data_IF_907977744726
#
_entry.id   IF_907977744726
#
_cell.length_a   1.000
_cell.length_b   1.000
_cell.length_c   1.000
_cell.angle_alpha   90.00
_cell.angle_beta   90.00
_cell.angle_gamma   90.00
#
_symmetry.space_group_name_H-M   'P 1'
#
loop_
_entity.id
_entity.type
_entity.pdbx_description
1 polymer ?
#
# COMPACT_ATOMS: atom_id res chain seq x y z
N UNK A 1 15.90 -62.28 -46.82
CA UNK A 1 16.10 -61.51 -45.54
C UNK A 1 14.78 -60.10 -46.00
N UNK A 2 14.16 -60.20 -45.05
CA UNK A 2 13.46 -58.92 -45.85
C UNK A 2 13.32 -57.71 -45.18
N UNK A 3 13.18 -57.04 -46.05
CA UNK A 3 13.38 -54.99 -45.85
C UNK A 3 13.60 -54.56 -45.06
N UNK A 4 12.03 -55.17 -44.34
CA UNK A 4 11.86 -54.32 -42.81
C UNK A 4 13.19 -54.69 -42.11
N UNK A 5 13.76 -56.22 -41.79
CA UNK A 5 14.46 -56.62 -41.08
C UNK A 5 15.83 -55.54 -40.92
N UNK A 6 16.16 -55.31 -42.25
CA UNK A 6 17.35 -54.77 -42.98
C UNK A 6 17.29 -53.41 -42.19
N UNK A 7 15.91 -52.27 -42.23
CA UNK A 7 16.09 -51.52 -42.03
C UNK A 7 16.17 -51.53 -40.12
N UNK A 8 15.36 -52.65 -39.40
CA UNK A 8 15.51 -52.07 -38.00
C UNK A 8 16.73 -52.59 -37.40
N UNK A 9 17.61 -53.21 -38.02
CA UNK A 9 19.04 -53.85 -38.23
C UNK A 9 19.89 -52.23 -37.79
N UNK A 10 19.90 -51.77 -39.45
CA UNK A 10 20.73 -50.35 -39.44
C UNK A 10 20.32 -49.37 -38.23
N UNK A 11 19.07 -49.14 -37.96
CA UNK A 11 18.61 -47.94 -37.30
C UNK A 11 18.99 -49.05 -35.91
N UNK A 12 19.12 -50.40 -35.25
CA UNK A 12 19.69 -50.45 -34.04
C UNK A 12 21.19 -50.57 -33.83
N UNK A 13 22.06 -50.35 -34.92
CA UNK A 13 22.68 -50.02 -35.25
C UNK A 13 23.92 -48.67 -34.79
N UNK A 14 23.00 -47.67 -35.36
CA UNK A 14 22.99 -46.47 -35.62
C UNK A 14 22.55 -45.82 -34.25
N UNK A 15 21.71 -46.17 -33.63
CA UNK A 15 21.25 -45.82 -31.97
C UNK A 15 22.09 -46.44 -30.61
N UNK A 16 22.54 -47.56 -31.51
CA UNK A 16 24.01 -48.40 -30.39
C UNK A 16 25.53 -47.09 -30.32
N UNK A 17 25.63 -46.61 -31.90
CA UNK A 17 27.00 -46.16 -31.72
C UNK A 17 26.50 -44.47 -31.23
N UNK A 18 25.41 -43.65 -31.64
CA UNK A 18 24.83 -42.78 -31.39
C UNK A 18 24.91 -42.72 -29.20
N UNK A 19 24.28 -43.53 -29.47
CA UNK A 19 24.06 -43.73 -27.70
C UNK A 19 25.62 -43.86 -27.02
N UNK A 20 26.53 -44.59 -27.57
CA UNK A 20 27.73 -44.70 -27.15
C UNK A 20 28.35 -43.11 -27.01
N UNK A 21 28.19 -42.46 -28.40
CA UNK A 21 28.64 -41.36 -28.84
C UNK A 21 28.24 -40.21 -27.66
N UNK A 22 27.15 -40.02 -27.66
CA UNK A 22 26.37 -39.38 -26.58
C UNK A 22 26.72 -39.32 -25.44
N UNK A 23 26.48 -40.50 -24.65
CA UNK A 23 26.83 -40.73 -23.41
C UNK A 23 28.37 -40.52 -23.10
N UNK A 24 29.53 -40.95 -24.05
CA UNK A 24 30.96 -40.29 -24.08
C UNK A 24 31.04 -38.65 -24.12
N UNK A 25 30.22 -38.56 -24.84
CA UNK A 25 30.84 -36.56 -24.67
C UNK A 25 29.74 -35.83 -23.15
N UNK A 26 28.63 -36.66 -22.95
CA UNK A 26 27.86 -35.86 -22.00
C UNK A 26 28.44 -35.83 -20.17
N UNK A 27 29.51 -37.26 -20.59
CA UNK A 27 29.90 -37.54 -19.46
C UNK A 27 31.24 -36.69 -19.27
N UNK A 28 31.54 -36.33 -20.50
CA UNK A 28 33.13 -35.55 -20.30
C UNK A 28 33.00 -33.88 -20.46
N UNK A 29 31.51 -33.64 -20.71
CA UNK A 29 31.06 -32.04 -20.83
C UNK A 29 30.56 -31.41 -19.78
N UNK A 30 29.97 -31.80 -18.63
CA UNK A 30 29.37 -31.75 -17.26
C UNK A 30 30.71 -31.90 -16.37
N UNK A 31 31.18 -30.85 -16.01
CA UNK A 31 32.47 -30.53 -15.51
C UNK A 31 31.87 -30.99 -13.61
N UNK A 32 32.18 -31.79 -12.67
CA UNK A 32 32.11 -31.82 -10.72
C UNK A 32 31.85 -30.65 -10.60
N UNK A 33 32.88 -29.53 -10.96
CA UNK A 33 32.40 -28.02 -10.37
C UNK A 33 31.48 -27.65 -10.75
N UNK A 34 30.38 -27.63 -12.01
CA UNK A 34 29.05 -27.35 -11.83
C UNK A 34 28.06 -27.44 -10.87
N UNK A 35 28.22 -28.93 -10.52
CA UNK A 35 27.63 -29.61 -9.51
C UNK A 35 27.54 -28.99 -8.31
N UNK A 36 28.58 -28.71 -8.18
CA UNK A 36 29.31 -28.17 -6.68
C UNK A 36 28.52 -26.69 -6.35
N UNK A 37 28.75 -26.14 -7.56
CA UNK A 37 28.54 -24.53 -7.67
C UNK A 37 27.01 -24.55 -7.59
N UNK A 38 26.35 -25.48 -8.50
CA UNK A 38 24.52 -25.71 -8.20
C UNK A 38 24.35 -25.49 -6.82
N UNK A 39 24.95 -26.63 -5.84
CA UNK A 39 24.86 -27.14 -4.19
C UNK A 39 25.14 -25.92 -3.38
N UNK A 40 26.26 -25.42 -3.83
CA UNK A 40 26.33 -24.10 -3.06
C UNK A 40 25.65 -23.00 -3.20
N UNK A 41 24.86 -22.99 -4.75
CA UNK A 41 24.09 -21.70 -4.96
C UNK A 41 22.22 -22.35 -4.57
N UNK A 42 22.25 -23.34 -4.10
CA UNK A 42 20.92 -23.75 -3.25
C UNK A 42 21.33 -23.45 -1.84
N UNK A 43 22.36 -23.39 -1.27
CA UNK A 43 23.00 -23.53 -0.34
C UNK A 43 22.75 -22.18 0.15
N UNK A 44 23.27 -20.87 -0.41
CA UNK A 44 23.43 -19.78 -0.22
C UNK A 44 21.85 -19.42 -0.12
N UNK A 45 20.67 -20.04 -1.25
CA UNK A 45 19.96 -19.24 -1.23
C UNK A 45 18.59 -19.39 -0.09
N UNK A 46 18.81 -20.86 0.20
CA UNK A 46 18.29 -21.51 1.66
C UNK A 46 18.50 -20.71 2.97
N UNK A 47 20.41 -20.21 2.78
CA UNK A 47 20.48 -19.68 4.08
C UNK A 47 19.92 -18.05 4.13
N UNK A 48 19.95 -17.49 2.54
CA UNK A 48 19.22 -16.34 2.60
C UNK A 48 17.82 -16.11 2.95
N UNK A 49 17.20 -17.12 2.89
CA UNK A 49 15.84 -17.51 2.93
C UNK A 49 15.98 -17.58 4.44
N UNK A 50 16.75 -18.43 5.08
CA UNK A 50 16.41 -18.86 6.33
C UNK A 50 16.23 -17.09 7.31
N UNK A 51 17.82 -16.06 6.98
CA UNK A 51 17.95 -15.07 7.40
C UNK A 51 16.74 -13.99 7.35
N UNK A 52 16.18 -14.30 6.14
CA UNK A 52 15.41 -13.60 5.90
C UNK A 52 14.31 -13.14 6.43
N UNK A 53 13.66 -14.84 7.05
CA UNK A 53 12.47 -15.38 7.70
C UNK A 53 12.48 -14.92 9.49
N UNK A 54 14.25 -15.09 9.71
CA UNK A 54 14.31 -14.24 11.14
C UNK A 54 14.31 -13.25 11.12
N UNK A 55 14.57 -12.15 9.97
CA UNK A 55 14.65 -10.45 10.16
C UNK A 55 13.33 -10.40 10.07
N UNK A 56 12.54 -10.46 9.53
CA UNK A 56 11.15 -10.66 9.47
C UNK A 56 10.43 -10.71 10.79
N UNK A 57 10.48 -12.24 11.16
CA UNK A 57 9.63 -11.94 12.55
C UNK A 57 10.85 -11.35 13.46
N UNK A 58 12.13 -11.08 13.92
CA UNK A 58 12.66 -9.83 14.62
C UNK A 58 11.48 -8.51 14.32
N UNK A 59 11.34 -8.46 13.01
CA UNK A 59 10.99 -7.00 13.05
C UNK A 59 9.31 -6.93 13.32
N UNK A 60 8.37 -7.94 12.94
CA UNK A 60 7.22 -7.88 13.36
C UNK A 60 7.11 -8.31 15.29
N UNK A 61 7.96 -8.64 15.91
CA UNK A 61 8.28 -8.45 17.63
C UNK A 61 8.32 -7.13 17.82
N UNK A 62 9.00 -6.84 17.27
CA UNK A 62 9.99 -5.10 17.57
C UNK A 62 8.19 -4.39 17.78
N UNK A 63 7.81 -4.52 15.99
CA UNK A 63 6.45 -3.42 15.72
C UNK A 63 5.34 -4.07 16.64
N UNK A 64 5.17 -5.59 17.02
CA UNK A 64 4.22 -5.90 17.93
C UNK A 64 4.23 -5.24 19.32
N UNK A 65 5.41 -4.54 19.78
CA UNK A 65 5.40 -4.25 20.88
C UNK A 65 5.65 -2.48 20.78
N UNK A 66 5.77 -1.61 19.74
CA UNK A 66 5.37 -0.92 19.68
C UNK A 66 4.51 -0.38 19.23
N UNK A 67 3.49 -1.19 18.63
CA UNK A 67 1.75 -0.72 18.42
C UNK A 67 0.97 -1.44 20.25
N UNK A 68 1.85 -2.37 21.00
CA UNK A 68 0.98 -2.36 22.53
C UNK A 68 1.17 -0.73 22.93
N UNK A 69 2.92 -0.47 22.79
CA UNK A 69 2.90 1.56 23.56
C UNK A 69 1.77 2.24 22.84
N UNK A 70 1.78 1.84 21.51
CA UNK A 70 0.49 3.18 21.11
C UNK A 70 -0.82 3.09 21.75
N UNK A 71 -0.51 1.40 21.81
CA UNK A 71 -2.31 1.24 22.20
C UNK A 71 -2.81 1.65 23.66
N UNK A 72 -1.77 1.86 24.50
CA UNK A 72 -1.35 2.35 25.73
C UNK A 72 -1.78 3.60 25.79
N UNK A 73 -0.83 4.13 25.17
CA UNK A 73 -1.08 5.57 24.81
C UNK A 73 -2.35 5.98 24.41
N UNK A 74 -2.81 5.32 23.58
CA UNK A 74 -4.08 5.76 23.48
C UNK A 74 -5.26 5.54 24.10
N UNK A 75 -5.31 4.54 24.80
CA UNK A 75 -6.39 4.41 26.05
C UNK A 75 -6.20 5.34 26.95
N UNK A 76 -5.12 6.13 27.39
CA UNK A 76 -4.60 6.66 28.47
C UNK A 76 -5.40 8.45 27.44
N UNK A 77 -4.77 8.66 26.22
CA UNK A 77 -5.50 9.70 25.88
C UNK A 77 -6.79 9.31 25.93
N UNK A 78 -8.09 8.38 25.71
CA UNK A 78 -9.22 8.65 25.63
C UNK A 78 -9.62 8.22 27.16
N UNK A 79 -9.07 7.98 28.08
CA UNK A 79 -9.40 8.18 29.51
C UNK A 79 -9.47 9.96 30.10
N UNK A 80 -8.22 10.02 29.99
CA UNK A 80 -8.06 11.52 29.89
C UNK A 80 -9.28 12.60 28.89
N UNK A 81 -10.04 12.44 27.85
CA UNK A 81 -10.73 12.71 27.45
C UNK A 81 -12.12 12.58 28.15
N UNK A 82 -12.85 11.20 28.64
CA UNK A 82 -13.65 10.99 28.99
C UNK A 82 -13.82 11.27 30.48
N UNK A 83 -12.42 11.52 31.63
CA UNK A 83 -12.21 12.35 32.57
C UNK A 83 -12.62 14.01 32.53
N UNK A 84 -11.78 14.72 31.68
CA UNK A 84 -12.19 15.91 31.45
C UNK A 84 -13.44 15.96 30.89
N UNK A 85 -14.47 15.44 30.19
CA UNK A 85 -15.54 15.24 29.58
C UNK A 85 -16.33 15.44 31.19
N UNK A 86 -16.04 14.67 31.79
CA UNK A 86 -16.79 14.81 32.96
C UNK A 86 -16.54 16.04 34.10
N UNK A 87 -15.50 16.18 34.28
CA UNK A 87 -15.15 17.49 34.38
C UNK A 87 -15.73 18.76 34.19
N UNK A 88 -15.63 18.87 32.93
CA UNK A 88 -16.07 19.90 32.59
C UNK A 88 -17.45 20.24 31.94
N UNK A 89 -18.10 18.97 31.99
CA UNK A 89 -19.38 18.74 32.30
C UNK A 89 -20.07 18.69 33.56
N UNK A 90 -19.56 18.92 34.82
CA UNK A 90 -19.78 19.22 35.84
C UNK A 90 -20.74 20.28 36.22
N UNK A 91 -21.75 20.19 36.85
CA UNK A 91 -22.34 21.19 36.94
C UNK A 91 -21.92 22.85 37.77
N UNK A 92 -20.75 22.40 38.11
CA UNK A 92 -20.21 23.32 38.78
C UNK A 92 -19.46 24.54 37.91
N UNK A 93 -18.48 23.48 36.97
CA UNK A 93 -18.11 24.47 36.11
C UNK A 93 -19.13 24.83 34.83
N UNK A 94 -20.02 23.90 34.61
CA UNK A 94 -21.35 24.56 34.00
C UNK A 94 -21.43 25.93 34.40
N UNK A 95 -21.79 25.93 35.35
CA UNK A 95 -22.61 27.14 36.50
C UNK A 95 -21.48 28.22 36.11
N UNK A 96 -20.46 27.86 36.18
CA UNK A 96 -18.91 28.97 36.09
C UNK A 96 -19.34 29.62 34.95
N UNK A 97 -19.03 28.82 34.53
CA UNK A 97 -18.95 28.90 32.18
C UNK A 97 -20.69 30.00 31.69
N UNK A 98 -21.47 29.46 32.75
CA UNK A 98 -22.89 30.12 32.23
C UNK A 98 -23.03 31.67 33.06
N UNK A 99 -21.92 31.80 33.99
CA UNK A 99 -22.15 33.36 34.88
C UNK A 99 -20.71 34.13 34.03
N UNK A 100 -20.44 33.27 33.47
CA UNK A 100 -18.94 33.83 32.77
C UNK A 100 -19.67 34.25 31.56
N UNK A 101 -20.79 33.71 30.83
CA UNK A 101 -20.97 34.03 29.72
C UNK A 101 -21.93 35.14 29.64
N UNK A 102 -22.88 35.09 30.45
CA UNK A 102 -24.01 35.59 31.25
C UNK A 102 -23.28 37.61 31.34
N UNK A 103 -21.68 37.27 31.97
CA UNK A 103 -21.15 38.69 32.18
C UNK A 103 -20.98 39.14 31.30
N UNK A 104 -20.74 38.40 30.14
CA UNK A 104 -19.91 38.85 28.92
C UNK A 104 -21.35 39.36 27.51
N UNK A 105 -22.39 38.55 28.27
CA UNK A 105 -23.62 39.35 27.44
C UNK A 105 -23.78 38.51 26.30
N UNK A 106 -22.96 37.03 26.26
CA UNK A 106 -23.49 36.06 25.26
C UNK A 106 -24.77 35.71 25.01
N UNK A 107 -25.79 35.75 24.39
CA UNK A 107 -26.84 35.06 24.05
C UNK A 107 -26.49 34.01 23.93
N UNK A 108 -26.82 33.19 24.57
CA UNK A 108 -26.44 31.06 23.71
C UNK A 108 -27.42 31.39 22.32
N UNK A 109 -27.03 31.78 20.70
CA UNK A 109 -27.32 31.34 19.54
C UNK A 109 -26.77 29.85 19.03
N UNK A 110 -28.41 28.99 19.39
CA UNK A 110 -27.89 27.64 19.37
C UNK A 110 -27.02 27.51 17.69
N UNK A 111 -25.84 27.56 17.50
CA UNK A 111 -25.49 26.90 16.05
C UNK A 111 -24.40 26.14 15.95
N UNK A 112 -24.75 25.07 16.21
CA UNK A 112 -23.88 23.83 15.99
C UNK A 112 -24.92 23.06 14.44
N UNK A 113 -23.70 23.60 13.16
CA UNK A 113 -24.28 23.24 11.79
C UNK A 113 -23.39 22.09 11.91
N UNK A 114 -24.10 21.09 12.35
CA UNK A 114 -23.21 19.28 11.84
C UNK A 114 -23.08 19.39 10.54
N UNK A 115 -21.90 19.88 10.25
CA UNK A 115 -20.83 19.66 9.00
C UNK A 115 -20.20 18.28 9.43
N UNK A 116 -21.13 16.87 8.90
CA UNK A 116 -20.49 15.44 8.97
C UNK A 116 -19.20 15.90 8.13
N UNK A 117 -17.88 15.65 8.55
CA UNK A 117 -16.73 15.59 8.54
C UNK A 117 -16.48 14.11 7.98
N UNK A 118 -16.69 13.41 7.15
CA UNK A 118 -16.32 12.39 6.87
C UNK A 118 -14.61 12.40 5.99
N UNK A 119 -14.13 10.90 6.53
CA UNK A 119 -12.83 11.01 6.22
C UNK A 119 -12.82 10.47 4.62
N UNK A 120 -11.67 11.19 3.77
CA UNK A 120 -11.16 10.74 2.47
C UNK A 120 -11.38 9.55 2.59
N UNK A 121 -11.87 8.91 1.26
CA UNK A 121 -12.06 7.57 0.45
C UNK A 121 -11.46 7.25 -0.47
N UNK A 122 -10.34 7.61 -0.02
CA UNK A 122 -8.90 7.32 -0.87
C UNK A 122 -8.15 5.68 -1.32
N UNK A 123 -8.99 5.04 -0.68
CA UNK A 123 -9.52 3.59 -0.74
C UNK A 123 -9.66 2.54 -1.25
N UNK A 124 -11.36 3.18 -2.38
CA UNK A 124 -11.99 2.63 -2.80
C UNK A 124 -11.72 2.07 -4.12
N UNK A 125 -12.40 1.01 -4.56
CA UNK A 125 -12.08 0.39 -5.75
C UNK A 125 -12.61 1.02 -6.82
N UNK A 126 -11.71 1.21 -8.06
CA UNK A 126 -12.43 2.70 -9.81
C UNK A 126 -13.31 1.56 -10.18
N UNK A 127 -13.72 2.02 -10.72
CA UNK A 127 -14.64 1.28 -11.84
C UNK A 127 -14.02 0.87 -13.26
N UNK A 128 -14.15 -0.10 -13.82
CA UNK A 128 -13.31 -0.32 -15.23
C UNK A 128 -13.37 0.89 -16.07
N UNK A 129 -12.13 1.01 -16.10
CA UNK A 129 -11.54 2.21 -17.15
C UNK A 129 -11.35 3.56 -16.53
N UNK A 130 -11.20 3.90 -15.12
CA UNK A 130 -11.04 5.14 -14.38
C UNK A 130 -9.27 4.56 -13.86
N UNK A 131 -8.75 5.71 -14.06
CA UNK A 131 -6.97 5.10 -13.40
C UNK A 131 -6.81 5.75 -12.62
N UNK A 132 -6.08 5.38 -11.29
CA UNK A 132 -6.04 5.92 -10.44
C UNK A 132 -5.16 7.35 -10.06
N UNK A 133 -5.33 7.95 -9.01
CA UNK A 133 -4.53 9.06 -8.74
C UNK A 133 -2.91 9.02 -8.22
N UNK A 134 -2.91 7.52 -8.77
CA UNK A 134 -1.36 7.38 -8.32
C UNK A 134 -1.35 6.51 -9.93
N UNK A 135 -2.30 6.39 -10.70
CA UNK A 135 -1.70 6.01 -12.39
C UNK A 135 -0.82 7.24 -12.98
N UNK A 136 0.52 6.46 -13.97
CA UNK A 136 1.14 6.92 -14.52
C UNK A 136 1.09 8.52 -15.87
N UNK A 137 -0.45 7.64 -16.03
CA UNK A 137 -1.49 8.31 -16.98
C UNK A 137 -2.17 9.86 -16.27
N UNK A 138 -2.10 9.77 -14.65
CA UNK A 138 -2.90 11.19 -14.01
C UNK A 138 -2.40 11.85 -14.56
N UNK A 139 -3.67 12.81 -15.47
CA UNK A 139 -3.43 14.18 -15.49
C UNK A 139 -2.49 14.36 -17.13
N UNK A 140 -2.82 12.90 -17.81
CA UNK A 140 -2.15 13.24 -19.21
C UNK A 140 -2.62 12.63 -20.04
N UNK A 141 -4.53 12.91 -19.79
CA UNK A 141 -5.45 12.24 -21.32
C UNK A 141 -5.41 13.68 -22.09
N UNK A 142 -4.98 13.51 -23.55
CA UNK A 142 -5.82 14.73 -24.11
C UNK A 142 -7.00 14.36 -24.18
N UNK A 143 -7.59 15.80 -24.00
CA UNK A 143 -8.99 16.10 -23.94
C UNK A 143 -9.99 16.22 -25.43
N UNK A 144 -10.33 14.88 -25.05
CA UNK A 144 -11.48 14.47 -25.84
C UNK A 144 -12.80 14.31 -25.09
N UNK A 145 -13.66 15.09 -25.18
CA UNK A 145 -15.38 14.85 -25.13
C UNK A 145 -15.51 13.73 -23.63
N UNK A 146 -15.86 14.28 -22.55
CA UNK A 146 -17.30 14.56 -21.86
C UNK A 146 -17.93 15.93 -21.22
N UNK A 147 -18.77 16.25 -20.68
CA UNK A 147 -19.40 17.78 -21.08
C UNK A 147 -19.70 18.02 -19.54
N UNK A 148 -19.82 19.22 -19.26
CA UNK A 148 -20.53 20.25 -17.63
C UNK A 148 -19.32 19.97 -16.68
N UNK A 149 -18.70 20.60 -16.77
CA UNK A 149 -18.43 21.36 -15.51
C UNK A 149 -18.20 23.15 -16.09
N UNK A 150 -19.07 23.56 -16.14
CA UNK A 150 -19.31 25.26 -16.16
C UNK A 150 -18.92 25.64 -14.69
N UNK A 151 -17.41 26.24 -14.73
CA UNK A 151 -16.66 26.51 -13.64
C UNK A 151 -16.97 28.03 -13.98
N UNK A 152 -18.00 28.83 -13.41
CA UNK A 152 -18.22 30.35 -13.43
C UNK A 152 -17.06 30.99 -12.42
N UNK A 153 -16.08 30.98 -13.41
CA UNK A 153 -14.40 32.31 -12.23
C UNK A 153 -16.02 33.75 -12.41
N UNK A 154 -16.08 34.05 -11.11
CA UNK A 154 -16.81 35.39 -10.96
C UNK A 154 -14.92 36.07 -10.23
N UNK A 155 -14.62 36.81 -11.22
CA UNK A 155 -13.78 37.63 -11.26
C UNK A 155 -14.70 39.12 -11.96
N UNK A 156 -14.64 39.73 -10.51
CA UNK A 156 -15.85 40.93 -10.67
C UNK A 156 -14.97 42.09 -9.62
N UNK A 157 -13.61 42.74 -11.10
CA UNK A 157 -13.13 43.90 -10.08
C UNK A 157 -13.26 44.83 -10.70
N UNK A 158 -14.42 45.67 -10.47
CA UNK A 158 -14.68 46.93 -10.97
C UNK A 158 -14.88 48.43 -9.76
N UNK A 159 -13.73 49.00 -9.77
CA UNK A 159 -13.91 49.88 -9.73
C UNK A 159 -14.11 51.09 -8.62
N UNK A 160 -13.66 51.36 -7.31
CA UNK A 160 -13.03 52.83 -7.55
C UNK A 160 -14.31 53.80 -7.50
N UNK A 161 -14.60 54.13 -5.99
CA UNK A 161 -14.85 55.62 -5.47
C UNK A 161 -15.16 55.27 -3.69
N UNK A 162 -14.66 55.61 -2.80
CA UNK A 162 -13.99 57.45 -2.28
C UNK A 162 -13.66 57.21 -0.82
N UNK A 163 -13.01 57.68 -0.17
CA UNK A 163 -12.25 58.46 0.06
C UNK A 163 -10.90 59.49 0.80
N UNK A 164 -10.62 60.32 0.22
CA UNK A 164 -9.80 61.20 1.28
C UNK A 164 -9.54 62.41 0.14
N UNK A 165 -10.19 63.37 0.47
CA UNK A 165 -9.89 64.41 0.80
C UNK A 165 -11.43 65.32 1.47
#
# INVERSE_FOLDING_TARGET
MDSIGVLILIGSVALCVGALIGAFFSRRFIPPAQEKELERRLQISQEELGRYQQEVADHFAETSRLIGNLSHSYREVHQHISQTAMQLASPEVSKEILEAGNKLGLETGNVVEQTSVEAPKDWAPKNPGETGTLSEEFGLRDEKEDPGIEVRTAVSNEQKKITTK
#
